data_IF_409570550954
#
_entry.id   IF_409570550954
#
_cell.length_a   1.000
_cell.length_b   1.000
_cell.length_c   1.000
_cell.angle_alpha   90.00
_cell.angle_beta   90.00
_cell.angle_gamma   90.00
#
_symmetry.space_group_name_H-M   'P 1'
#
loop_
_entity.id
_entity.type
_entity.pdbx_description
1 polymer ?
#
# COMPACT_ATOMS: atom_id res chain seq x y z
N UNK A 1 -43.17 13.03 60.46
CA UNK A 1 -43.11 14.20 59.06
C UNK A 1 -42.47 13.33 58.45
N UNK A 2 -43.12 12.86 57.79
CA UNK A 2 -42.81 13.03 55.83
C UNK A 2 -41.79 12.43 55.05
N UNK A 3 -42.07 11.48 54.33
CA UNK A 3 -42.94 11.41 53.01
C UNK A 3 -42.09 10.32 51.92
N UNK A 4 -42.75 9.08 51.97
CA UNK A 4 -43.71 8.83 50.89
C UNK A 4 -42.72 8.99 49.61
N UNK A 5 -42.39 8.24 49.28
CA UNK A 5 -42.04 7.77 47.35
C UNK A 5 -42.70 6.79 46.90
N UNK A 6 -43.75 7.71 46.27
CA UNK A 6 -44.73 6.60 44.90
C UNK A 6 -43.98 6.26 43.98
N UNK A 7 -43.88 5.20 43.58
CA UNK A 7 -43.70 4.53 41.83
C UNK A 7 -44.36 5.35 40.94
N UNK A 8 -43.80 4.62 39.46
CA UNK A 8 -44.40 4.57 38.49
C UNK A 8 -44.11 3.47 38.24
N UNK A 9 -44.71 2.52 37.75
CA UNK A 9 -44.86 1.57 36.49
C UNK A 9 -45.33 2.39 35.44
N UNK A 10 -44.46 1.81 34.62
CA UNK A 10 -44.67 2.18 32.78
C UNK A 10 -44.54 0.90 31.99
N UNK A 11 -45.15 0.40 31.60
CA UNK A 11 -46.63 -0.45 30.87
C UNK A 11 -46.27 -0.25 29.37
N UNK A 12 -45.57 -0.52 28.28
CA UNK A 12 -45.85 -0.72 26.74
C UNK A 12 -45.33 -1.64 26.13
N UNK A 13 -46.74 -2.36 25.74
CA UNK A 13 -47.15 -2.84 24.96
C UNK A 13 -46.48 -3.70 24.05
N UNK A 14 -46.78 -5.02 23.61
CA UNK A 14 -46.75 -5.64 22.79
C UNK A 14 -47.10 -4.86 21.56
N UNK A 15 -46.44 -5.35 19.65
CA UNK A 15 -47.29 -5.26 18.84
C UNK A 15 -46.44 -5.99 17.91
N UNK A 16 -47.06 -7.08 18.17
CA UNK A 16 -47.47 -8.22 16.98
C UNK A 16 -47.56 -7.21 15.75
N UNK A 17 -46.55 -7.64 14.45
CA UNK A 17 -46.20 -7.35 13.38
C UNK A 17 -45.38 -8.01 12.67
N UNK A 18 -45.85 -9.22 11.77
CA UNK A 18 -45.68 -10.49 11.15
C UNK A 18 -44.67 -9.28 9.71
N UNK A 19 -43.62 -10.02 9.97
CA UNK A 19 -43.17 -9.95 8.13
C UNK A 19 -42.75 -11.10 7.55
N UNK A 20 -43.55 -10.78 5.83
CA UNK A 20 -43.29 -12.07 5.25
C UNK A 20 -42.18 -12.94 4.95
N UNK A 21 -42.50 -13.76 4.85
CA UNK A 21 -41.49 -15.05 4.25
C UNK A 21 -40.75 -15.01 3.38
N UNK A 22 -39.39 -14.45 3.08
CA UNK A 22 -38.23 -14.53 2.02
C UNK A 22 -37.64 -15.57 2.64
N UNK A 23 -37.89 -16.70 1.44
CA UNK A 23 -37.22 -17.99 1.67
C UNK A 23 -35.67 -17.74 1.63
N UNK A 24 -34.85 -18.01 2.70
CA UNK A 24 -33.36 -18.20 2.78
C UNK A 24 -33.43 -19.61 2.40
N UNK A 25 -32.50 -20.42 1.17
CA UNK A 25 -32.05 -21.58 1.55
C UNK A 25 -31.40 -21.83 2.88
N UNK A 26 -31.90 -23.37 3.21
CA UNK A 26 -31.38 -23.79 4.11
C UNK A 26 -29.78 -24.36 4.11
N UNK A 27 -28.74 -23.99 4.19
CA UNK A 27 -27.38 -24.92 4.29
C UNK A 27 -27.16 -25.65 5.67
N UNK A 28 -27.41 -26.90 5.36
CA UNK A 28 -27.07 -27.37 6.64
C UNK A 28 -25.51 -27.72 6.83
N UNK A 29 -25.14 -26.96 7.78
CA UNK A 29 -24.15 -26.75 8.21
C UNK A 29 -23.16 -28.15 9.34
N UNK A 30 -23.11 -29.83 9.35
CA UNK A 30 -22.23 -30.09 9.56
C UNK A 30 -20.98 -29.32 10.31
N UNK A 31 -20.70 -29.17 11.47
CA UNK A 31 -19.67 -28.44 12.24
C UNK A 31 -18.15 -29.95 12.70
N UNK A 32 -17.61 -29.56 11.46
CA UNK A 32 -16.53 -30.57 11.73
C UNK A 32 -15.28 -29.50 12.85
N UNK A 33 -14.69 -30.02 13.97
CA UNK A 33 -13.98 -29.06 14.30
C UNK A 33 -12.28 -29.14 13.91
N UNK A 34 -12.10 -27.73 13.82
CA UNK A 34 -10.24 -27.30 13.77
C UNK A 34 -9.66 -27.77 12.41
N UNK A 35 -9.70 -26.53 11.73
CA UNK A 35 -9.43 -26.37 10.36
C UNK A 35 -8.92 -25.41 10.06
N UNK A 36 -7.33 -25.09 9.68
CA UNK A 36 -7.02 -23.65 9.51
C UNK A 36 -7.42 -23.37 7.98
N UNK A 37 -8.04 -22.31 8.22
CA UNK A 37 -8.49 -21.38 6.71
C UNK A 37 -7.25 -22.03 5.09
N UNK A 38 -8.09 -21.95 4.09
CA UNK A 38 -6.98 -22.01 3.34
C UNK A 38 -6.60 -20.79 2.98
N UNK A 39 -5.75 -20.29 2.72
CA UNK A 39 -5.08 -19.10 1.76
C UNK A 39 -5.65 -19.34 0.55
N UNK A 40 -6.92 -18.23 0.61
CA UNK A 40 -7.29 -17.98 -1.05
C UNK A 40 -6.07 -17.99 -2.03
N UNK A 41 -5.62 -18.69 -2.86
CA UNK A 41 -4.31 -19.00 -4.36
C UNK A 41 -5.39 -17.74 -5.19
N UNK A 42 -5.20 -16.52 -5.16
CA UNK A 42 -5.54 -15.62 -6.51
C UNK A 42 -4.51 -16.60 -7.48
N UNK A 43 -5.09 -17.17 -8.25
CA UNK A 43 -4.24 -17.45 -9.62
C UNK A 43 -4.38 -15.94 -10.65
N UNK A 44 -3.07 -15.42 -10.33
CA UNK A 44 -2.66 -14.20 -11.29
C UNK A 44 -2.55 -14.56 -12.59
N UNK A 45 -2.82 -15.29 -13.58
CA UNK A 45 -2.08 -15.68 -14.87
C UNK A 45 -1.74 -14.34 -16.05
N UNK A 46 -0.35 -15.12 -15.92
CA UNK A 46 0.70 -14.11 -16.94
C UNK A 46 1.50 -13.50 -16.24
N UNK A 47 2.00 -13.67 -14.95
CA UNK A 47 3.23 -12.48 -14.11
C UNK A 47 4.29 -14.02 -14.47
N UNK A 48 5.77 -13.31 -14.54
CA UNK A 48 6.79 -13.92 -14.19
C UNK A 48 6.22 -14.80 -12.34
N UNK A 49 5.69 -15.69 -12.25
CA UNK A 49 5.34 -16.11 -10.96
C UNK A 49 6.17 -15.82 -10.03
N UNK A 50 7.43 -15.85 -9.97
CA UNK A 50 8.64 -15.40 -9.55
C UNK A 50 8.40 -14.12 -8.63
N UNK A 51 8.32 -13.14 -9.33
CA UNK A 51 8.15 -11.84 -9.24
C UNK A 51 7.16 -11.54 -8.24
N UNK A 52 5.87 -12.13 -8.65
CA UNK A 52 4.69 -11.80 -8.35
C UNK A 52 4.47 -12.36 -6.62
N UNK A 53 5.49 -13.48 -6.44
CA UNK A 53 5.93 -14.29 -5.31
C UNK A 53 6.56 -13.31 -4.13
N UNK A 54 7.44 -12.58 -4.52
CA UNK A 54 8.53 -11.37 -3.97
C UNK A 54 8.16 -10.49 -3.48
N UNK A 55 6.99 -10.21 -4.46
CA UNK A 55 6.30 -8.71 -4.02
C UNK A 55 4.81 -9.31 -3.35
N UNK A 56 4.45 -10.38 -3.10
CA UNK A 56 3.45 -10.74 -2.49
C UNK A 56 4.10 -10.90 -1.08
N UNK A 57 5.29 -11.60 -0.97
CA UNK A 57 6.02 -11.92 0.53
C UNK A 57 6.44 -10.83 0.88
N UNK A 58 6.78 -9.67 0.46
CA UNK A 58 7.08 -8.21 0.47
C UNK A 58 6.05 -7.90 0.93
N UNK A 59 4.71 -7.67 0.46
CA UNK A 59 3.70 -7.21 1.23
C UNK A 59 3.02 -7.72 2.46
N UNK A 60 2.98 -8.92 2.33
CA UNK A 60 2.14 -9.76 3.50
C UNK A 60 3.47 -10.13 4.45
N UNK A 61 4.59 -9.68 4.63
CA UNK A 61 5.29 -9.82 5.80
C UNK A 61 5.52 -8.76 6.36
N UNK A 62 4.49 -7.52 6.45
CA UNK A 62 4.29 -6.19 6.72
C UNK A 62 2.70 -5.77 7.13
N UNK A 63 2.08 -6.79 6.79
CA UNK A 63 0.56 -6.29 6.92
C UNK A 63 -0.18 -5.84 5.60
N UNK A 64 0.45 -5.89 4.65
CA UNK A 64 0.20 -5.35 3.21
C UNK A 64 0.17 -5.77 2.85
N UNK A 65 -0.94 -5.71 1.51
CA UNK A 65 -1.01 -5.96 0.27
C UNK A 65 -0.53 -5.30 -1.13
N UNK A 66 -0.18 -6.75 -1.99
CA UNK A 66 0.22 -6.48 -3.47
C UNK A 66 -0.92 -6.60 -3.93
N UNK A 67 -0.21 -5.38 -5.17
CA UNK A 67 -1.28 -4.98 -6.53
C UNK A 67 -0.30 -5.82 -7.61
N UNK A 68 -1.03 -5.45 -8.60
CA UNK A 68 -0.31 -5.93 -10.09
C UNK A 68 -1.37 -4.73 -11.02
N UNK A 69 -0.36 -4.12 -12.19
CA UNK A 69 -0.47 -3.34 -13.22
C UNK A 69 -0.17 -4.23 -14.33
N UNK A 70 -0.31 -5.44 -14.22
CA UNK A 70 -0.21 -6.14 -15.47
C UNK A 70 -1.77 -5.90 -16.16
N UNK A 71 -2.77 -6.21 -16.18
CA UNK A 71 -3.81 -6.12 -16.91
C UNK A 71 -4.41 -4.94 -17.10
N UNK A 72 -3.76 -3.45 -16.39
CA UNK A 72 -4.78 -2.34 -16.52
C UNK A 72 -3.25 -0.99 -16.06
N UNK A 73 -3.60 -0.12 -16.06
CA UNK A 73 -2.88 1.21 -16.22
C UNK A 73 -2.30 1.02 -14.89
N UNK A 74 -0.74 1.57 -14.63
CA UNK A 74 -0.61 1.73 -13.20
C UNK A 74 -1.59 2.39 -12.43
N UNK A 75 -2.33 3.73 -13.04
CA UNK A 75 -2.83 4.73 -12.32
C UNK A 75 -4.00 4.01 -11.48
N UNK A 76 -4.53 2.99 -12.30
CA UNK A 76 -5.73 2.25 -11.90
C UNK A 76 -4.86 1.36 -10.20
N UNK A 77 -4.23 1.10 -10.71
CA UNK A 77 -3.04 0.25 -9.23
C UNK A 77 -3.31 1.24 -8.14
N UNK A 78 -2.56 2.41 -8.49
CA UNK A 78 -2.07 3.61 -7.27
C UNK A 78 -4.02 3.73 -6.63
N UNK A 79 -4.77 4.09 -7.70
CA UNK A 79 -6.13 4.32 -7.16
C UNK A 79 -6.58 3.46 -6.12
N UNK A 80 -6.41 2.27 -6.73
CA UNK A 80 -7.28 1.17 -5.79
C UNK A 80 -6.03 0.84 -4.45
N UNK A 81 -4.83 1.35 -4.95
CA UNK A 81 -4.33 1.10 -3.25
C UNK A 81 -4.50 2.26 -2.51
N UNK A 82 -4.70 3.32 -2.72
CA UNK A 82 -5.35 4.47 -1.72
C UNK A 82 -7.00 4.14 -1.66
N UNK A 83 -7.67 3.46 -2.53
CA UNK A 83 -9.04 3.65 -2.35
C UNK A 83 -9.47 2.39 -1.17
N UNK A 84 -8.40 1.20 -0.98
CA UNK A 84 -8.76 -0.01 -0.04
C UNK A 84 -7.97 0.13 0.68
N UNK A 85 -6.91 1.39 1.38
CA UNK A 85 -5.93 1.43 2.20
C UNK A 85 -5.60 2.62 3.09
N UNK A 86 -5.84 4.06 2.23
CA UNK A 86 -5.92 5.15 2.50
C UNK A 86 -6.18 5.62 4.13
N UNK A 87 -6.27 5.68 4.88
CA UNK A 87 -6.45 6.39 6.18
C UNK A 87 -6.47 8.17 6.14
N UNK A 88 -7.48 8.50 7.02
CA UNK A 88 -7.22 9.69 7.42
C UNK A 88 -5.95 10.34 8.45
N UNK A 89 -5.73 11.07 7.90
CA UNK A 89 -3.68 11.67 8.69
C UNK A 89 -2.65 10.80 8.67
N UNK A 90 -2.98 9.84 7.58
CA UNK A 90 -1.95 8.80 7.01
C UNK A 90 -0.77 9.61 6.61
N UNK A 91 0.61 8.80 6.73
CA UNK A 91 1.66 9.02 6.06
C UNK A 91 1.92 8.42 4.56
N UNK A 92 2.20 8.86 3.40
CA UNK A 92 2.05 7.92 2.41
C UNK A 92 3.24 8.18 1.61
N UNK A 93 4.28 7.41 1.07
CA UNK A 93 5.15 7.60 0.50
C UNK A 93 5.42 7.04 -1.11
N UNK A 94 5.75 6.99 -2.28
CA UNK A 94 5.74 6.41 -2.99
C UNK A 94 7.19 6.50 -3.61
N UNK A 95 7.71 4.99 -3.78
CA UNK A 95 8.75 4.48 -3.85
C UNK A 95 9.17 4.06 -5.25
N UNK A 96 9.10 4.88 -5.93
CA UNK A 96 9.24 4.61 -7.58
C UNK A 96 10.46 4.37 -7.93
N UNK A 97 10.89 2.97 -8.61
CA UNK A 97 12.16 2.66 -9.87
C UNK A 97 12.16 3.66 -10.88
N UNK A 98 13.19 4.27 -10.74
CA UNK A 98 13.68 5.05 -11.78
C UNK A 98 14.84 4.60 -12.88
N UNK A 99 14.75 2.87 -13.17
CA UNK A 99 15.15 2.73 -14.34
C UNK A 99 14.84 3.15 -15.58
N UNK A 100 15.55 2.97 -16.76
CA UNK A 100 15.42 3.55 -18.32
C UNK A 100 13.86 2.55 -18.66
N UNK A 101 13.44 1.75 -18.13
CA UNK A 101 12.15 0.67 -18.39
C UNK A 101 10.96 1.44 -17.89
N UNK A 102 10.96 2.41 -17.11
CA UNK A 102 10.42 3.08 -16.02
C UNK A 102 9.86 4.58 -16.48
N UNK A 103 10.23 4.79 -17.84
CA UNK A 103 10.14 6.43 -17.90
C UNK A 103 8.69 6.60 -18.45
N UNK A 104 7.76 5.51 -19.51
CA UNK A 104 6.63 5.88 -19.58
C UNK A 104 5.29 5.56 -18.47
N UNK A 105 5.76 5.09 -17.54
CA UNK A 105 5.16 4.90 -15.99
C UNK A 105 5.45 6.49 -14.92
N UNK A 106 6.64 6.84 -15.15
CA UNK A 106 7.04 7.81 -14.33
C UNK A 106 6.62 9.19 -15.27
N UNK A 107 6.55 9.58 -16.34
CA UNK A 107 5.31 10.37 -17.12
C UNK A 107 3.94 9.57 -16.57
N UNK A 108 3.40 9.00 -16.89
CA UNK A 108 1.77 8.13 -16.04
C UNK A 108 1.42 8.82 -15.01
N UNK A 109 2.43 8.64 -14.17
CA UNK A 109 2.64 9.28 -12.70
C UNK A 109 2.58 10.80 -12.44
N UNK A 110 3.29 11.57 -13.26
CA UNK A 110 3.74 13.05 -13.66
C UNK A 110 2.30 13.40 -13.98
N UNK A 111 1.53 12.85 -15.09
CA UNK A 111 0.45 13.86 -15.64
C UNK A 111 -1.00 13.22 -14.74
N UNK A 112 -1.16 11.91 -14.09
CA UNK A 112 -2.21 11.80 -12.99
C UNK A 112 -1.64 12.35 -11.86
N UNK A 113 -0.87 13.13 -11.25
CA UNK A 113 -0.66 13.58 -10.13
C UNK A 113 -1.08 14.30 -9.79
N UNK A 114 -1.67 15.01 -10.31
CA UNK A 114 -3.48 16.10 -9.43
C UNK A 114 -4.07 15.26 -9.10
N UNK A 115 -4.45 13.61 -10.16
CA UNK A 115 -5.90 13.19 -9.33
C UNK A 115 -5.45 12.47 -8.55
N UNK A 116 -3.96 11.96 -7.70
CA UNK A 116 -3.30 11.33 -6.83
C UNK A 116 -3.79 12.37 -5.32
N UNK A 117 -3.16 13.61 -6.04
CA UNK A 117 -3.08 14.50 -4.89
C UNK A 117 -4.68 15.23 -3.93
N UNK A 118 -5.40 14.82 -5.39
CA UNK A 118 -6.95 15.26 -5.10
C UNK A 118 -7.73 13.85 -4.07
N UNK A 119 -7.18 12.71 -4.23
CA UNK A 119 -7.68 11.99 -3.29
C UNK A 119 -7.11 11.66 -2.07
N UNK A 120 -5.65 12.47 -2.22
CA UNK A 120 -5.16 12.64 -0.61
C UNK A 120 -5.83 13.66 0.35
N UNK A 121 -5.71 14.30 -0.63
CA UNK A 121 -6.56 16.07 0.13
C UNK A 121 -8.12 15.29 0.60
N UNK A 122 -8.82 14.48 -0.16
CA UNK A 122 -10.33 14.42 0.52
C UNK A 122 -10.22 13.36 1.23
N UNK A 123 -9.03 12.52 1.42
CA UNK A 123 -9.03 11.78 2.84
C UNK A 123 -8.88 11.89 4.28
N UNK A 124 -8.52 13.47 3.80
CA UNK A 124 -7.77 14.17 5.54
C UNK A 124 -6.75 14.32 5.55
N UNK A 125 -6.14 15.61 5.74
CA UNK A 125 -4.62 15.40 6.43
C UNK A 125 -3.23 14.67 6.23
N UNK A 126 -3.63 13.63 4.59
CA UNK A 126 -2.14 12.96 4.57
C UNK A 126 -1.11 14.11 4.11
N UNK A 127 -0.09 13.04 4.99
CA UNK A 127 1.07 13.69 4.20
C UNK A 127 1.81 13.08 2.97
N UNK A 128 2.35 13.33 2.09
CA UNK A 128 2.89 12.44 1.17
C UNK A 128 4.28 12.81 1.24
N UNK A 129 4.98 11.74 0.76
CA UNK A 129 6.42 12.00 0.03
C UNK A 129 6.65 11.17 -1.38
N UNK A 130 7.68 11.69 -1.83
CA UNK A 130 7.81 10.56 -3.10
C UNK A 130 9.67 9.94 -3.13
N UNK A 131 10.05 8.93 -3.16
CA UNK A 131 11.75 8.42 -3.46
C UNK A 131 11.37 7.74 -5.24
N UNK A 132 12.67 8.08 -5.54
CA UNK A 132 12.84 7.65 -6.72
C UNK A 132 14.53 6.67 -6.61
N UNK A 133 14.40 5.47 -7.17
CA UNK A 133 15.60 4.67 -6.69
C UNK A 133 16.05 4.05 -7.75
N UNK A 134 17.04 3.48 -8.15
CA UNK A 134 17.71 2.53 -8.94
C UNK A 134 18.88 1.78 -8.05
N UNK A 135 20.38 2.22 -8.07
CA UNK A 135 21.17 1.17 -7.15
C UNK A 135 21.45 2.25 -5.95
N UNK A 136 20.79 1.91 -4.87
CA UNK A 136 20.50 2.58 -3.61
C UNK A 136 22.00 2.17 -3.17
N UNK A 137 22.96 0.88 -3.06
CA UNK A 137 24.28 0.29 -2.69
C UNK A 137 25.34 1.08 -2.92
N UNK A 138 24.72 2.10 -4.08
CA UNK A 138 26.09 2.22 -4.88
C UNK A 138 26.85 3.85 -3.94
N UNK A 139 25.41 4.48 -2.92
CA UNK A 139 25.61 5.36 -2.71
C UNK A 139 25.78 6.57 -3.16
N UNK A 140 25.27 6.37 -4.17
CA UNK A 140 25.48 7.72 -4.77
C UNK A 140 24.13 8.96 -4.84
N UNK A 141 24.07 9.87 -5.05
CA UNK A 141 22.91 10.97 -5.12
C UNK A 141 21.81 10.28 -6.28
N UNK A 142 22.49 9.43 -7.25
CA UNK A 142 21.48 8.65 -8.58
C UNK A 142 20.64 7.80 -8.29
N UNK A 143 21.69 7.22 -7.04
CA UNK A 143 20.64 5.79 -6.74
C UNK A 143 19.41 5.90 -5.63
N UNK A 144 19.26 6.86 -5.27
CA UNK A 144 18.32 7.33 -4.50
C UNK A 144 18.35 9.07 -4.22
N UNK A 145 16.63 9.35 -4.25
CA UNK A 145 16.33 10.81 -4.44
C UNK A 145 15.41 10.73 -3.73
N UNK A 146 15.20 11.73 -2.90
CA UNK A 146 14.09 11.77 -1.76
C UNK A 146 13.02 13.09 -1.76
N UNK A 147 11.80 13.38 -1.38
CA UNK A 147 11.26 14.42 -1.10
C UNK A 147 10.43 14.08 0.02
N UNK A 148 10.67 14.27 1.23
CA UNK A 148 10.02 13.56 2.33
C UNK A 148 8.66 14.38 2.67
N UNK A 149 7.84 13.53 3.54
CA UNK A 149 6.39 13.64 3.63
C UNK A 149 6.08 14.91 4.10
N UNK A 150 4.95 15.70 3.64
CA UNK A 150 4.97 16.87 3.59
C UNK A 150 2.93 17.18 3.28
N UNK A 151 2.21 18.09 3.52
CA UNK A 151 1.11 17.95 3.53
C UNK A 151 0.96 19.02 2.45
N UNK A 152 1.81 19.47 1.74
CA UNK A 152 2.14 20.29 0.83
C UNK A 152 3.11 19.98 -0.63
N UNK A 153 2.12 19.04 -1.22
CA UNK A 153 2.32 18.68 -2.68
C UNK A 153 3.08 19.37 -3.83
N UNK A 154 2.82 20.27 -3.83
CA UNK A 154 3.53 21.47 -4.60
C UNK A 154 4.97 20.93 -5.66
N UNK A 155 5.51 20.43 -4.80
CA UNK A 155 7.48 19.75 -4.63
C UNK A 155 7.17 18.64 -5.90
N UNK A 156 6.00 18.14 -5.65
CA UNK A 156 6.39 16.50 -6.34
C UNK A 156 6.23 16.19 -7.63
N UNK A 157 5.89 17.12 -8.31
CA UNK A 157 5.77 17.43 -10.15
C UNK A 157 7.11 17.90 -10.28
N UNK A 158 7.50 18.53 -10.12
CA UNK A 158 9.19 18.79 -10.17
C UNK A 158 10.05 17.82 -9.51
N UNK A 159 9.91 17.41 -8.57
CA UNK A 159 10.68 16.09 -8.12
C UNK A 159 10.44 14.75 -9.68
N UNK A 160 9.59 14.58 -10.10
CA UNK A 160 9.33 13.72 -10.73
C UNK A 160 10.18 13.99 -12.15
N UNK A 161 9.76 15.27 -12.54
CA UNK A 161 10.19 16.01 -13.94
C UNK A 161 11.46 16.20 -14.14
N UNK A 162 12.13 15.72 -12.59
CA UNK A 162 14.24 15.85 -12.90
C UNK A 162 14.65 14.65 -12.38
N UNK A 163 13.82 13.54 -12.87
CA UNK A 163 13.98 12.03 -12.15
C UNK A 163 15.28 11.74 -13.45
N UNK A 164 16.26 11.32 -13.24
CA UNK A 164 17.55 10.88 -14.40
C UNK A 164 17.18 9.62 -14.58
N UNK A 165 17.00 8.91 -15.54
CA UNK A 165 16.94 7.76 -15.69
C UNK A 165 18.03 7.23 -16.15
N UNK A 166 18.71 6.59 -14.76
CA UNK A 166 19.98 5.39 -14.73
C UNK A 166 20.02 4.18 -13.83
N UNK A 167 20.84 3.84 -13.81
CA UNK A 167 21.65 2.55 -13.22
C UNK A 167 20.82 1.61 -13.70
N UNK A 168 21.23 0.15 -13.27
CA UNK A 168 20.81 -1.13 -13.90
C UNK A 168 20.73 -2.35 -13.31
N UNK A 169 20.31 -1.66 -11.88
CA UNK A 169 19.70 -2.57 -10.24
C UNK A 169 18.73 -1.36 -9.80
N UNK A 170 18.05 -2.94 -9.66
CA UNK A 170 16.79 -2.39 -8.59
C UNK A 170 16.95 -2.50 -7.16
N UNK A 171 17.36 -1.84 -6.54
CA UNK A 171 17.81 -1.79 -5.08
C UNK A 171 16.41 -1.76 -4.11
N UNK A 172 15.73 -2.45 -4.56
CA UNK A 172 14.36 -2.31 -4.05
C UNK A 172 13.56 -2.35 -2.17
N UNK A 173 14.83 -3.38 -1.77
CA UNK A 173 15.60 -3.50 -0.22
C UNK A 173 15.86 -2.25 0.66
N UNK A 174 17.25 -2.13 -0.32
CA UNK A 174 18.02 -0.49 -0.14
C UNK A 174 16.79 0.36 0.02
N UNK A 175 16.32 0.82 -1.11
CA UNK A 175 15.31 1.91 -1.13
C UNK A 175 14.35 2.17 -0.36
N UNK A 176 13.35 0.78 0.19
CA UNK A 176 12.39 0.57 1.01
C UNK A 176 13.08 0.65 2.86
N UNK A 177 14.19 0.15 3.00
CA UNK A 177 14.73 0.23 3.87
C UNK A 177 15.69 2.16 4.69
N UNK A 178 16.03 2.27 3.23
CA UNK A 178 16.17 3.67 3.67
C UNK A 178 15.17 4.88 3.99
N UNK A 179 13.97 4.50 3.19
CA UNK A 179 12.85 5.36 3.22
C UNK A 179 12.12 5.06 4.41
N UNK A 180 12.30 4.16 5.25
CA UNK A 180 11.55 4.15 6.47
C UNK A 180 12.66 4.70 7.65
N UNK A 181 13.88 4.42 6.95
CA UNK A 181 15.19 5.10 8.29
C UNK A 181 15.31 6.98 8.00
N UNK A 182 14.89 7.30 6.82
CA UNK A 182 15.19 9.27 6.71
C UNK A 182 14.16 9.63 6.84
N UNK A 183 12.58 9.19 6.51
CA UNK A 183 12.04 9.56 6.25
C UNK A 183 11.04 10.41 7.95
N UNK A 184 10.31 11.47 7.87
CA UNK A 184 10.03 12.06 9.03
C UNK A 184 8.66 11.53 9.31
N UNK A 185 8.62 10.50 9.71
CA UNK A 185 7.57 9.47 9.96
C UNK A 185 6.42 10.51 10.96
N UNK A 186 5.07 11.13 11.22
CA UNK A 186 4.32 11.12 12.17
C UNK A 186 3.27 10.79 12.49
N UNK A 187 2.31 10.31 11.12
CA UNK A 187 1.29 9.63 11.18
C UNK A 187 1.38 8.83 12.35
N UNK A 188 -0.08 8.91 13.23
CA UNK A 188 -0.22 7.67 14.10
C UNK A 188 -1.59 6.77 13.87
N UNK A 189 -2.28 7.12 12.74
CA UNK A 189 -3.62 6.96 11.42
C UNK A 189 -2.61 5.31 11.04
N UNK A 190 -1.74 5.70 9.99
CA UNK A 190 -1.02 4.71 9.17
C UNK A 190 0.35 5.39 8.54
N UNK A 191 1.47 4.32 8.36
CA UNK A 191 2.14 4.96 7.83
C UNK A 191 2.55 3.52 7.07
N UNK A 192 2.48 4.31 4.99
CA UNK A 192 2.40 3.40 4.26
C UNK A 192 3.33 3.53 3.44
N UNK A 193 3.93 2.26 2.65
CA UNK A 193 4.69 2.99 1.50
C UNK A 193 4.39 1.89 0.10
N UNK A 194 4.10 2.69 -0.40
CA UNK A 194 3.72 2.42 -2.41
C UNK A 194 4.72 2.10 -2.85
N UNK A 195 5.65 1.12 -3.41
CA UNK A 195 6.42 0.86 -4.32
C UNK A 195 6.25 0.37 -5.57
N UNK A 196 6.83 1.07 -6.17
CA UNK A 196 6.36 0.71 -7.60
C UNK A 196 7.75 0.45 -8.36
N UNK A 197 7.67 -0.36 -9.41
CA UNK A 197 8.72 -1.51 -10.41
C UNK A 197 8.25 -2.56 -11.25
N UNK A 198 8.71 -2.61 -12.03
CA UNK A 198 8.62 -3.63 -13.06
C UNK A 198 10.12 -4.84 -12.87
N UNK A 199 10.54 -4.84 -11.83
CA UNK A 199 11.83 -6.06 -11.82
C UNK A 199 11.76 -6.59 -11.04
N UNK A 200 12.50 -7.79 -10.33
CA UNK A 200 12.31 -8.50 -9.14
C UNK A 200 13.65 -7.75 -8.05
N UNK A 201 13.54 -7.77 -6.89
CA UNK A 201 14.27 -6.78 -5.62
C UNK A 201 15.85 -7.85 -6.04
N UNK A 202 16.61 -6.59 -6.08
CA UNK A 202 18.22 -6.90 -6.07
C UNK A 202 18.58 -7.75 -4.84
N UNK A 203 19.72 -8.84 -5.52
CA UNK A 203 19.67 -9.45 -3.99
C UNK A 203 21.33 -9.70 -4.14
N UNK A 204 21.91 -10.63 -2.69
CA UNK A 204 23.43 -11.04 -2.54
C UNK A 204 24.44 -9.91 -2.79
N UNK A 205 24.85 -9.71 -4.01
CA UNK A 205 25.77 -8.23 -3.92
C UNK A 205 25.88 -6.79 -4.59
N UNK A 206 24.31 -7.10 -5.24
CA UNK A 206 23.76 -6.11 -5.88
C UNK A 206 22.49 -5.38 -4.82
N UNK A 207 22.67 -5.74 -3.31
CA UNK A 207 22.28 -4.70 -2.02
C UNK A 207 22.65 -5.00 -0.87
N UNK A 208 22.43 -3.79 0.42
CA UNK A 208 23.31 -4.23 1.47
C UNK A 208 22.05 -4.91 2.52
N UNK A 209 21.09 -5.27 1.83
CA UNK A 209 19.72 -5.83 3.02
C UNK A 209 18.80 -6.70 2.35
N UNK A 210 18.51 -7.56 3.07
CA UNK A 210 17.40 -8.64 2.88
C UNK A 210 16.03 -8.56 2.99
N UNK A 211 15.12 -9.15 2.61
CA UNK A 211 13.55 -8.87 2.63
C UNK A 211 13.62 -9.13 4.28
N UNK A 212 14.31 -9.80 5.07
CA UNK A 212 13.99 -9.93 6.59
C UNK A 212 14.24 -8.72 7.26
N UNK A 213 15.12 -7.96 6.56
CA UNK A 213 16.03 -6.48 7.13
C UNK A 213 15.05 -5.64 7.00
N UNK A 214 14.18 -5.72 5.38
CA UNK A 214 13.14 -4.68 5.41
C UNK A 214 11.87 -5.02 6.33
N UNK A 215 11.41 -6.16 6.81
CA UNK A 215 10.52 -6.95 7.83
C UNK A 215 10.87 -6.05 9.08
N UNK A 216 11.81 -6.32 9.31
CA UNK A 216 12.16 -5.61 10.54
C UNK A 216 12.14 -4.36 10.70
N UNK A 217 12.94 -3.63 10.02
CA UNK A 217 12.65 -2.42 9.74
C UNK A 217 11.75 -1.68 10.01
N UNK A 218 10.48 -2.26 8.61
CA UNK A 218 9.53 -1.68 8.46
C UNK A 218 8.59 -2.01 9.92
N UNK A 219 8.36 -3.17 10.65
CA UNK A 219 7.69 -3.31 11.93
C UNK A 219 8.23 -2.55 13.21
N UNK A 220 9.41 -2.03 12.83
CA UNK A 220 10.01 -1.42 13.91
C UNK A 220 9.13 0.15 13.98
N UNK A 221 9.01 0.31 12.49
CA UNK A 221 8.35 1.70 12.81
C UNK A 221 7.18 1.81 12.26
N UNK A 222 6.41 0.61 12.34
CA UNK A 222 4.41 0.40 12.27
C UNK A 222 4.41 0.99 10.62
N UNK A 223 5.47 0.71 9.47
CA UNK A 223 5.13 0.96 8.28
C UNK A 223 4.73 -0.35 7.91
N UNK A 224 3.80 -0.02 6.80
CA UNK A 224 2.99 -1.46 5.84
C UNK A 224 3.55 -1.05 4.42
N UNK A 225 3.79 -1.80 3.60
CA UNK A 225 4.04 -2.19 2.38
C UNK A 225 2.88 -2.28 1.26
N UNK A 226 2.87 -1.80 0.35
CA UNK A 226 1.91 -1.83 -0.48
C UNK A 226 2.79 -2.26 -2.65
N UNK A 227 3.17 -3.03 -2.48
CA UNK A 227 4.11 -2.90 -3.67
C UNK A 227 2.96 -3.07 -4.92
N UNK A 228 3.53 -2.71 -6.49
CA UNK A 228 2.76 -2.49 -7.42
C UNK A 228 3.93 -3.00 -8.44
N UNK A 229 3.81 -4.43 -8.87
CA UNK A 229 3.91 -4.85 -10.00
C UNK A 229 3.91 -4.31 -11.56
N UNK A 230 4.71 -3.80 -12.19
CA UNK A 230 3.97 -3.40 -13.20
C UNK A 230 4.63 -4.46 -14.48
N UNK A 231 4.41 -5.01 -15.57
CA UNK A 231 4.53 -5.91 -16.46
C UNK A 231 4.97 -5.09 -17.72
N UNK A 232 6.29 -5.44 -18.65
CA UNK A 232 6.40 -4.65 -19.45
C UNK A 232 6.44 -5.74 -20.38
N UNK A 233 5.98 -7.15 -20.33
CA UNK A 233 5.71 -8.04 -21.40
C UNK A 233 4.82 -7.80 -22.04
N UNK A 234 3.82 -6.83 -22.24
CA UNK A 234 3.01 -6.25 -23.60
C UNK A 234 3.92 -4.96 -24.61
N UNK A 235 5.03 -5.43 -25.45
CA UNK A 235 5.02 -4.48 -26.67
C UNK A 235 5.83 -5.94 -27.86
#
# INVERSE_FOLDING_TARGET
MRRIFVGMISLVLLLSGSILAGSLPRYSRKLEPGGMSPAVRYEIPYLNDRIAEEYQSLALGVEGKFYSAVDFPLIKAICRVLEENLLPGADIVFVIDHTSSMRDDIDEVARELKSITERLESAGKVRMGVVSFSDVRSGTEYGYQSLDLNLDYSGVGKFLDRIDLVGSVEDIYGAIWKTVDEFTWESQSKRMIVVISDEAPAVGRETDFTEADVFLKCKSENVVLFPILIDKNEN
#
